data_IF_612637114434
#
_entry.id   IF_612637114434
#
_cell.length_a   1.000
_cell.length_b   1.000
_cell.length_c   1.000
_cell.angle_alpha   90.00
_cell.angle_beta   90.00
_cell.angle_gamma   90.00
#
_symmetry.space_group_name_H-M   'P 1'
#
loop_
_entity.id
_entity.type
_entity.pdbx_description
1 polymer ?
#
# COMPACT_ATOMS: atom_id res chain seq x y z
N UNK A 1 7.91 23.37 12.36
CA UNK A 1 7.42 24.15 12.80
C UNK A 1 6.25 23.88 14.18
N UNK A 2 6.45 24.45 15.20
CA UNK A 2 5.42 24.06 16.11
C UNK A 2 3.84 23.59 16.24
N UNK A 3 2.89 24.45 14.91
CA UNK A 3 1.69 24.31 15.00
C UNK A 3 0.83 24.63 15.83
N UNK A 4 0.89 24.86 17.34
CA UNK A 4 0.81 24.66 18.17
C UNK A 4 -0.92 25.58 18.24
N UNK A 5 -0.77 27.36 17.84
CA UNK A 5 -2.20 27.40 17.30
C UNK A 5 -3.15 27.18 16.18
N UNK A 6 -2.73 26.01 15.74
CA UNK A 6 -3.71 25.28 14.85
C UNK A 6 -4.04 24.02 15.21
N UNK A 7 -3.15 23.70 16.50
CA UNK A 7 -3.80 22.39 17.31
C UNK A 7 -5.11 22.55 18.27
N UNK A 8 -6.07 21.51 17.79
CA UNK A 8 -7.38 21.35 18.54
C UNK A 8 -7.21 21.72 20.19
N UNK A 9 -8.68 21.89 20.57
CA UNK A 9 -8.24 22.15 21.92
C UNK A 9 -8.31 21.08 22.84
N UNK A 10 -8.46 19.67 21.76
CA UNK A 10 -8.52 18.23 22.93
C UNK A 10 -7.04 18.21 22.42
N UNK A 11 -6.96 18.25 21.71
CA UNK A 11 -4.90 18.37 21.47
C UNK A 11 -3.87 18.81 22.59
N UNK A 12 -4.55 19.97 22.57
CA UNK A 12 -3.79 20.68 23.51
C UNK A 12 -3.68 20.43 25.00
N UNK A 13 -4.92 20.05 25.66
CA UNK A 13 -5.37 19.55 27.21
C UNK A 13 -4.32 18.15 27.06
N UNK A 14 -4.88 17.28 25.72
CA UNK A 14 -3.67 16.29 26.17
C UNK A 14 -2.49 16.28 26.33
N UNK A 15 -1.45 17.48 25.62
CA UNK A 15 -0.40 17.53 25.69
C UNK A 15 0.15 18.25 26.88
N UNK A 16 -1.07 18.90 27.93
CA UNK A 16 -1.11 19.93 29.11
C UNK A 16 -1.13 18.66 30.42
N UNK A 17 -1.89 18.01 29.89
CA UNK A 17 -1.99 16.72 30.52
C UNK A 17 -0.51 15.89 30.80
N UNK A 18 0.23 15.23 29.67
CA UNK A 18 0.94 14.79 29.64
C UNK A 18 2.39 15.32 30.16
N UNK A 19 2.44 17.05 29.73
CA UNK A 19 3.54 17.57 30.08
C UNK A 19 3.34 18.14 31.81
N UNK A 20 2.27 18.07 32.72
CA UNK A 20 1.74 17.92 34.12
C UNK A 20 2.38 16.54 34.47
N UNK A 21 2.16 15.38 34.20
CA UNK A 21 2.89 14.53 34.39
C UNK A 21 3.75 14.68 34.36
N UNK A 22 4.86 14.58 33.44
CA UNK A 22 6.34 14.58 33.32
C UNK A 22 6.79 15.79 34.45
N UNK A 23 6.34 16.64 34.51
CA UNK A 23 7.06 17.83 35.32
C UNK A 23 6.64 17.25 36.63
N UNK A 24 5.59 16.43 37.25
CA UNK A 24 5.59 16.13 38.24
C UNK A 24 6.34 14.84 38.85
N UNK A 25 6.82 13.78 37.34
CA UNK A 25 7.70 12.56 38.05
C UNK A 25 9.09 12.78 37.66
N UNK A 26 9.36 13.68 36.59
CA UNK A 26 10.17 13.64 35.92
C UNK A 26 11.37 15.38 36.50
N UNK A 27 12.72 15.09 37.07
CA UNK A 27 13.15 16.75 37.07
C UNK A 27 14.06 17.13 36.29
N UNK A 28 13.25 18.27 35.37
CA UNK A 28 14.07 18.76 34.27
C UNK A 28 14.52 20.23 34.68
N UNK A 29 15.84 20.41 35.00
CA UNK A 29 16.02 21.22 35.38
C UNK A 29 15.96 22.83 34.47
N UNK A 30 15.55 22.36 33.40
CA UNK A 30 15.83 23.70 32.58
C UNK A 30 14.48 23.65 31.10
N UNK A 31 13.06 22.95 31.48
CA UNK A 31 12.26 22.58 30.49
C UNK A 31 10.68 23.19 30.87
N UNK A 32 10.23 24.15 30.58
CA UNK A 32 9.29 24.53 31.24
C UNK A 32 7.79 23.85 30.85
N UNK A 33 7.42 23.56 31.69
CA UNK A 33 5.53 22.77 30.82
C UNK A 33 5.40 23.75 29.49
N UNK A 34 5.36 25.19 29.06
CA UNK A 34 5.29 25.19 27.68
C UNK A 34 6.19 24.62 26.92
N UNK A 35 7.50 24.67 26.96
CA UNK A 35 8.63 23.91 25.68
C UNK A 35 7.91 23.18 26.04
N UNK A 36 7.48 21.40 26.92
CA UNK A 36 7.01 21.02 26.60
C UNK A 36 5.62 20.36 25.70
N UNK A 37 5.22 20.88 25.89
CA UNK A 37 3.30 21.61 25.22
C UNK A 37 4.25 21.57 23.23
N UNK A 38 5.01 22.30 23.46
CA UNK A 38 5.57 22.73 22.13
C UNK A 38 6.17 21.72 21.86
N UNK A 39 7.04 20.94 21.95
CA UNK A 39 7.82 19.93 21.78
C UNK A 39 7.19 18.72 21.73
N UNK A 40 5.62 18.69 21.95
CA UNK A 40 4.98 17.77 22.01
C UNK A 40 3.90 18.00 20.70
N UNK A 41 3.86 19.52 20.55
CA UNK A 41 3.25 19.56 19.07
C UNK A 41 3.96 19.76 17.71
N UNK A 42 5.35 19.72 17.49
CA UNK A 42 6.59 19.69 17.02
C UNK A 42 6.50 17.82 16.70
N UNK A 43 6.54 17.33 17.64
CA UNK A 43 6.52 15.83 17.73
C UNK A 43 5.27 15.55 17.18
N UNK A 44 4.40 15.58 17.13
CA UNK A 44 3.01 15.17 16.89
C UNK A 44 2.78 15.61 15.11
N UNK A 45 3.27 16.39 14.80
CA UNK A 45 3.28 16.64 13.10
C UNK A 45 4.95 16.12 12.38
N UNK A 46 5.93 15.62 13.28
CA UNK A 46 7.07 15.27 12.48
C UNK A 46 7.76 14.09 12.81
N UNK A 47 6.95 13.57 13.67
CA UNK A 47 7.12 12.24 13.69
C UNK A 47 6.68 10.95 12.74
N UNK A 48 7.19 10.20 12.82
CA UNK A 48 7.29 9.09 11.99
C UNK A 48 7.07 7.96 12.64
N UNK A 49 5.92 6.71 12.11
CA UNK A 49 5.57 5.22 12.54
C UNK A 49 6.75 4.18 11.79
N UNK A 50 7.14 3.60 12.80
CA UNK A 50 8.33 2.89 12.55
C UNK A 50 7.63 1.83 12.31
N UNK A 51 7.97 1.12 11.55
CA UNK A 51 7.73 -0.32 11.13
C UNK A 51 8.37 -0.97 10.76
N UNK A 52 8.14 -2.75 10.97
CA UNK A 52 9.15 -3.74 10.32
C UNK A 52 9.49 -3.96 8.83
N UNK A 53 10.06 -4.77 8.17
CA UNK A 53 10.12 -4.81 6.93
C UNK A 53 9.28 -5.59 6.41
N UNK A 54 7.67 -6.03 6.97
CA UNK A 54 6.93 -6.37 6.87
C UNK A 54 5.82 -5.00 6.79
N UNK A 55 5.90 -4.03 6.98
CA UNK A 55 5.22 -2.92 7.38
C UNK A 55 4.27 -2.77 8.24
N UNK A 56 4.41 -3.92 9.28
CA UNK A 56 3.64 -3.21 11.16
C UNK A 56 4.42 -2.36 11.68
N UNK A 57 3.66 -1.57 12.34
CA UNK A 57 4.04 -0.27 13.03
C UNK A 57 4.07 -0.76 14.22
N UNK A 58 5.40 -0.99 14.76
CA UNK A 58 5.85 -1.02 15.84
C UNK A 58 6.10 -0.11 17.36
N UNK A 59 6.00 1.35 16.77
CA UNK A 59 6.62 2.22 17.58
C UNK A 59 6.32 3.62 16.96
N UNK A 60 7.21 4.65 17.30
CA UNK A 60 7.27 5.87 16.64
C UNK A 60 8.67 6.74 16.86
N UNK A 61 8.90 7.89 16.12
CA UNK A 61 10.44 7.77 16.42
C UNK A 61 10.99 8.92 15.63
N UNK A 62 11.66 10.20 15.83
CA UNK A 62 11.46 11.57 15.76
C UNK A 62 13.35 11.38 14.34
N UNK A 63 12.91 11.97 13.23
CA UNK A 63 13.98 11.90 12.14
C UNK A 63 14.37 13.22 11.23
N UNK A 64 14.65 14.23 11.90
CA UNK A 64 14.81 15.45 11.76
C UNK A 64 15.05 15.72 10.18
N UNK A 65 16.16 14.96 9.72
CA UNK A 65 16.13 14.40 8.18
C UNK A 65 15.02 14.26 7.39
N UNK A 66 14.50 12.97 7.81
CA UNK A 66 13.19 12.74 7.35
C UNK A 66 11.66 13.54 7.21
N UNK A 67 12.15 14.45 8.30
CA UNK A 67 10.98 15.30 8.52
C UNK A 67 11.33 16.12 7.08
N UNK A 68 12.63 16.31 6.41
CA UNK A 68 12.35 17.43 5.46
C UNK A 68 11.65 17.05 4.04
N UNK A 69 11.17 15.84 4.14
CA UNK A 69 10.75 15.10 2.99
C UNK A 69 9.22 15.59 2.66
N UNK A 70 8.70 16.13 2.02
CA UNK A 70 7.30 16.59 1.82
C UNK A 70 6.53 15.46 1.42
N UNK A 71 5.01 15.95 1.59
CA UNK A 71 3.84 14.97 1.28
C UNK A 71 3.99 14.71 0.02
N UNK A 72 3.24 13.40 -0.50
CA UNK A 72 2.24 13.64 -1.80
C UNK A 72 1.19 12.37 -1.54
N UNK A 73 0.47 12.24 -2.84
CA UNK A 73 -0.56 11.03 -2.45
C UNK A 73 -0.32 10.06 -3.49
N UNK A 74 0.91 10.40 -4.29
CA UNK A 74 1.48 10.06 -5.14
C UNK A 74 2.98 9.67 -5.47
N UNK A 75 3.30 9.31 -3.84
CA UNK A 75 4.79 9.35 -3.61
C UNK A 75 5.99 8.85 -4.71
N UNK A 76 7.16 9.37 -4.74
CA UNK A 76 7.95 9.12 -5.47
C UNK A 76 9.42 8.47 -4.76
N UNK A 77 9.04 8.32 -3.69
CA UNK A 77 10.15 7.70 -2.39
C UNK A 77 8.62 6.93 -1.45
N UNK A 78 9.78 6.09 -0.81
CA UNK A 78 9.36 5.60 0.58
C UNK A 78 10.31 5.68 1.46
N UNK A 79 9.78 5.46 2.99
CA UNK A 79 10.60 5.30 3.86
C UNK A 79 10.66 4.25 4.55
N UNK A 80 11.71 3.13 4.58
CA UNK A 80 12.25 1.93 5.75
C UNK A 80 13.07 2.10 6.76
N UNK A 81 13.08 1.03 7.36
CA UNK A 81 13.99 1.15 8.56
C UNK A 81 14.87 -0.11 8.53
N UNK A 82 16.20 -0.06 9.40
CA UNK A 82 16.52 -1.19 9.76
C UNK A 82 17.07 -0.99 11.57
N UNK A 83 16.30 -1.66 12.88
CA UNK A 83 16.13 -1.14 13.49
C UNK A 83 15.91 0.51 13.57
N UNK A 84 16.86 0.87 13.98
CA UNK A 84 16.40 3.34 14.30
C UNK A 84 17.22 3.69 13.39
N UNK A 85 17.46 2.68 12.61
CA UNK A 85 17.94 3.70 10.85
C UNK A 85 16.50 3.86 9.99
N UNK A 86 16.58 5.17 9.69
CA UNK A 86 15.71 5.64 8.54
C UNK A 86 16.55 4.95 7.17
N UNK A 87 15.65 4.75 6.15
CA UNK A 87 16.24 4.28 5.30
C UNK A 87 15.34 4.99 3.87
N UNK A 88 15.84 5.77 3.25
CA UNK A 88 14.70 6.40 2.05
C UNK A 88 15.08 5.94 0.63
N UNK A 89 13.79 5.36 0.25
CA UNK A 89 14.06 4.75 -1.38
C UNK A 89 13.49 5.10 -2.15
N UNK A 90 14.01 6.20 -3.46
CA UNK A 90 12.80 6.32 -4.60
C UNK A 90 12.23 4.65 -5.67
N UNK A 91 11.37 4.90 -5.08
CA UNK A 91 10.77 3.63 -6.30
C UNK A 91 10.25 4.51 -7.71
N UNK A 92 10.56 5.55 -8.40
CA UNK A 92 10.27 6.20 -9.66
C UNK A 92 11.74 6.79 -9.77
N UNK A 93 11.57 6.92 -11.11
CA UNK A 93 12.77 7.86 -11.72
C UNK A 93 12.45 9.39 -11.36
N UNK A 94 13.64 9.58 -10.69
CA UNK A 94 13.37 11.34 -9.96
C UNK A 94 14.64 11.89 -10.92
N UNK A 95 13.67 13.13 -11.63
CA UNK A 95 14.97 14.35 -12.71
C UNK A 95 16.01 15.25 -11.87
N UNK A 96 16.87 15.55 -12.29
CA UNK A 96 17.16 16.80 -11.64
C UNK A 96 16.48 17.68 -11.46
N UNK A 97 16.35 18.52 -10.25
CA UNK A 97 15.44 19.76 -9.95
C UNK A 97 13.81 19.00 -9.31
N UNK A 98 13.41 17.90 -9.46
CA UNK A 98 12.11 17.31 -9.25
C UNK A 98 12.70 16.84 -7.75
N UNK A 99 11.43 17.36 -6.85
CA UNK A 99 11.21 17.09 -5.45
C UNK A 99 11.04 15.44 -4.97
N UNK A 100 11.79 15.17 -3.77
CA UNK A 100 11.70 14.05 -3.43
C UNK A 100 10.29 13.71 -2.49
N UNK A 101 9.27 13.37 -2.46
CA UNK A 101 8.28 13.10 -1.58
C UNK A 101 7.98 11.78 -1.37
N UNK A 102 7.18 11.81 0.21
CA UNK A 102 6.69 10.96 0.48
C UNK A 102 5.55 10.80 1.04
N UNK A 103 4.80 9.58 1.49
CA UNK A 103 3.38 9.65 1.94
C UNK A 103 3.69 9.32 3.15
N UNK A 104 2.82 10.62 3.79
CA UNK A 104 2.84 10.95 5.42
C UNK A 104 0.96 9.88 6.03
N UNK A 105 0.27 8.95 4.99
CA UNK A 105 -0.53 8.63 5.38
C UNK A 105 -0.51 7.33 3.96
N UNK A 106 -1.48 6.52 4.27
CA UNK A 106 -1.60 5.43 3.22
C UNK A 106 -2.57 6.21 2.48
N UNK A 107 -2.12 5.82 1.30
CA UNK A 107 -2.64 6.01 -0.08
C UNK A 107 -3.76 5.86 -0.66
N UNK A 108 -4.13 3.95 -0.57
CA UNK A 108 -4.83 3.71 -0.51
C UNK A 108 -6.78 4.08 0.14
N UNK A 109 -6.12 5.03 1.14
CA UNK A 109 -7.53 6.01 1.41
C UNK A 109 -8.35 6.60 0.18
N UNK A 110 -9.47 6.91 0.38
CA UNK A 110 -9.96 7.62 -0.04
C UNK A 110 -9.57 9.12 -0.49
N UNK A 111 -9.86 10.03 -1.11
CA UNK A 111 -9.06 11.42 -1.14
C UNK A 111 -10.08 12.48 -0.31
N UNK A 112 -11.26 12.40 -0.02
CA UNK A 112 -11.91 12.82 1.35
C UNK A 112 -11.28 12.36 2.40
N UNK A 113 -11.10 11.61 2.77
CA UNK A 113 -10.38 11.25 4.21
C UNK A 113 -8.63 11.63 3.78
N UNK A 114 -8.37 11.20 2.76
CA UNK A 114 -6.98 11.74 2.59
C UNK A 114 -6.81 13.47 3.19
N UNK A 115 -7.38 13.94 2.07
CA UNK A 115 -7.20 15.55 2.62
C UNK A 115 -7.99 15.76 4.09
N UNK A 116 -8.55 15.33 4.57
CA UNK A 116 -9.31 15.53 5.93
C UNK A 116 -7.84 15.07 6.95
N UNK A 117 -7.28 14.24 6.85
CA UNK A 117 -5.97 13.77 7.91
C UNK A 117 -5.40 14.68 7.68
N UNK A 118 -4.53 14.94 6.31
CA UNK A 118 -3.99 15.75 6.18
C UNK A 118 -3.94 17.08 6.74
N UNK A 119 -5.12 17.57 6.73
CA UNK A 119 -5.29 19.06 7.76
C UNK A 119 -4.96 19.11 8.83
N UNK A 120 -5.89 18.03 9.37
CA UNK A 120 -6.35 17.58 11.02
C UNK A 120 -4.61 17.47 11.33
N UNK A 121 -3.89 16.34 10.91
CA UNK A 121 -2.32 16.08 11.44
C UNK A 121 -1.31 17.41 11.51
N UNK A 122 -1.70 17.73 10.05
CA UNK A 122 -0.47 18.39 9.61
C UNK A 122 -0.90 19.97 8.90
N UNK A 123 -1.62 20.27 8.71
CA UNK A 123 -1.96 21.52 8.82
C UNK A 123 -2.03 21.85 7.34
N UNK A 124 -2.00 21.47 6.42
CA UNK A 124 -2.04 21.86 4.97
C UNK A 124 -2.74 20.98 3.97
N UNK A 125 -3.37 21.50 3.17
CA UNK A 125 -4.09 20.80 1.71
C UNK A 125 -3.40 20.51 0.85
N UNK A 126 -3.10 19.14 0.76
CA UNK A 126 -2.25 18.38 -0.19
C UNK A 126 -2.99 19.14 -1.75
N UNK A 127 -1.39 19.51 -2.85
CA UNK A 127 -1.93 20.09 -3.79
C UNK A 127 -1.17 19.09 -5.27
N UNK A 128 -0.69 17.64 -5.00
CA UNK A 128 -0.09 16.89 -5.67
C UNK A 128 -1.47 16.26 -6.77
N UNK A 129 -0.43 16.05 -7.77
CA UNK A 129 -1.18 15.57 -9.17
C UNK A 129 -2.07 14.45 -8.92
N UNK A 130 -2.30 13.90 -7.86
CA UNK A 130 -3.28 13.27 -7.54
C UNK A 130 -4.35 13.84 -6.68
N UNK A 131 -4.35 15.16 -5.96
CA UNK A 131 -5.18 15.26 -5.15
C UNK A 131 -5.70 17.20 -6.07
N UNK A 132 -4.82 17.63 -6.85
CA UNK A 132 -5.30 18.78 -7.69
C UNK A 132 -5.56 18.24 -8.85
N UNK A 133 -6.20 19.20 -9.63
CA UNK A 133 -7.26 19.09 -10.56
C UNK A 133 -8.38 20.14 -10.66
N UNK A 134 -7.58 20.63 -11.66
CA UNK A 134 -8.67 21.56 -12.04
C UNK A 134 -10.13 21.48 -12.74
N UNK A 135 -10.05 20.23 -13.45
CA UNK A 135 -11.01 19.27 -13.84
C UNK A 135 -10.93 18.30 -13.14
N UNK A 136 -12.25 17.98 -12.04
CA UNK A 136 -12.47 16.72 -11.40
C UNK A 136 -12.26 15.45 -12.02
N UNK A 137 -12.31 15.36 -13.11
CA UNK A 137 -12.27 13.97 -14.18
C UNK A 137 -11.52 13.75 -16.00
N UNK A 138 -10.70 14.81 -15.01
CA UNK A 138 -9.39 14.61 -16.57
C UNK A 138 -8.41 13.77 -15.92
N UNK A 139 -7.93 13.80 -14.96
CA UNK A 139 -6.68 13.15 -14.81
C UNK A 139 -6.90 11.44 -14.48
N UNK A 140 -5.86 10.32 -15.28
CA UNK A 140 -5.89 9.30 -14.33
C UNK A 140 -6.32 8.77 -12.74
N UNK A 141 -5.18 9.74 -11.92
CA UNK A 141 -5.36 9.78 -10.50
C UNK A 141 -6.61 10.18 -10.24
N UNK A 142 -7.12 11.34 -10.74
CA UNK A 142 -8.55 11.50 -10.46
C UNK A 142 -10.01 10.20 -10.72
N UNK A 143 -9.77 9.77 -11.50
CA UNK A 143 -10.16 8.78 -11.70
C UNK A 143 -10.05 7.77 -10.80
N UNK A 144 -8.72 7.85 -10.60
CA UNK A 144 -8.68 6.36 -9.28
C UNK A 144 -9.66 6.30 -8.38
N UNK A 145 -9.28 7.74 -7.45
CA UNK A 145 -9.95 8.19 -6.91
C UNK A 145 -11.41 7.94 -6.74
N UNK A 146 -12.05 8.03 -7.75
CA UNK A 146 -13.40 7.71 -8.24
C UNK A 146 -14.18 6.61 -7.79
N UNK A 147 -12.77 5.23 -8.09
CA UNK A 147 -13.06 3.64 -8.31
C UNK A 147 -13.25 3.63 -6.99
N UNK A 148 -12.36 4.23 -5.77
CA UNK A 148 -12.02 3.80 -4.21
C UNK A 148 -13.25 5.24 -3.67
N UNK A 149 -14.08 5.69 -4.17
CA UNK A 149 -15.30 6.66 -3.46
C UNK A 149 -15.81 5.35 -2.79
N UNK A 150 -16.16 5.29 -0.88
CA UNK A 150 -17.15 4.89 -0.70
C UNK A 150 -19.00 5.59 -1.00
N UNK A 151 -19.41 4.37 -1.19
CA UNK A 151 -20.92 4.93 -1.21
C UNK A 151 -21.13 3.43 0.10
N UNK A 152 -21.41 4.82 1.20
CA UNK A 152 -21.46 4.17 2.85
C UNK A 152 -22.70 3.73 2.71
N UNK A 153 -23.35 2.24 2.12
CA UNK A 153 -24.97 2.13 2.57
C UNK A 153 -24.53 -0.10 2.73
N UNK A 154 -24.97 0.04 4.40
CA UNK A 154 -24.56 -0.98 4.53
C UNK A 154 -25.17 -2.46 4.55
N UNK A 155 -26.52 -2.59 3.33
CA UNK A 155 -27.11 -3.51 2.44
C UNK A 155 -25.95 -3.51 1.84
N UNK A 156 -25.95 -2.67 0.63
CA UNK A 156 -24.67 -2.63 -0.38
C UNK A 156 -23.38 -3.85 -0.09
N UNK A 157 -23.02 -3.56 0.88
CA UNK A 157 -21.35 -3.89 1.97
C UNK A 157 -21.98 -5.54 1.67
N UNK A 158 -22.70 -5.87 2.39
CA UNK A 158 -23.13 -7.17 3.02
C UNK A 158 -23.55 -8.06 1.30
N UNK A 159 -24.43 -7.42 0.31
CA UNK A 159 -24.16 -8.29 -0.63
C UNK A 159 -22.93 -8.21 -1.50
N UNK A 160 -22.48 -7.11 -1.27
CA UNK A 160 -20.99 -7.80 -1.94
C UNK A 160 -20.11 -8.75 -1.02
N UNK A 161 -20.03 -8.74 -0.14
CA UNK A 161 -19.63 -9.69 0.72
C UNK A 161 -20.02 -11.07 0.16
N UNK A 162 -21.27 -11.12 0.32
CA UNK A 162 -21.72 -12.74 -0.27
C UNK A 162 -21.61 -12.54 -1.70
N UNK A 163 -21.78 -11.97 -2.23
CA UNK A 163 -20.96 -11.97 -4.03
C UNK A 163 -19.61 -13.04 -4.25
N UNK A 164 -18.59 -12.22 -3.13
CA UNK A 164 -17.53 -12.36 -3.05
C UNK A 164 -17.04 -13.66 -2.81
N UNK A 165 -17.54 -13.96 -1.46
CA UNK A 165 -17.63 -15.02 -0.51
C UNK A 165 -18.39 -16.51 -2.16
N UNK A 166 -19.36 -16.03 -2.72
CA UNK A 166 -20.03 -16.82 -3.30
C UNK A 166 -19.07 -17.47 -5.03
N UNK A 167 -18.43 -16.40 -5.65
CA UNK A 167 -17.32 -16.56 -6.55
C UNK A 167 -16.09 -16.97 -5.79
N UNK A 168 -15.81 -17.37 -4.79
CA UNK A 168 -14.79 -18.12 -4.56
C UNK A 168 -14.93 -19.46 -4.36
N UNK A 169 -15.59 -19.80 -3.87
CA UNK A 169 -16.49 -20.69 -3.68
C UNK A 169 -16.87 -22.11 -4.75
N UNK A 170 -17.45 -20.86 -5.72
CA UNK A 170 -17.95 -21.93 -6.92
C UNK A 170 -16.97 -22.60 -7.93
N UNK A 171 -15.51 -22.12 -8.01
CA UNK A 171 -14.62 -23.16 -8.36
C UNK A 171 -15.07 -22.05 -9.90
N UNK A 172 -15.96 -21.22 -10.57
CA UNK A 172 -16.02 -20.86 -11.60
C UNK A 172 -15.45 -19.54 -11.88
N UNK A 173 -15.13 -19.51 -12.80
CA UNK A 173 -13.71 -18.30 -13.26
C UNK A 173 -14.72 -17.19 -14.45
N UNK A 174 -15.92 -17.42 -14.72
CA UNK A 174 -16.73 -16.35 -15.48
C UNK A 174 -17.18 -15.38 -14.45
N UNK A 175 -16.88 -14.34 -13.65
CA UNK A 175 -17.27 -13.32 -12.87
C UNK A 175 -16.92 -12.49 -13.68
N UNK A 176 -17.70 -10.88 -12.81
CA UNK A 176 -17.13 -9.52 -12.92
C UNK A 176 -15.88 -9.66 -12.30
N UNK A 177 -15.66 -10.18 -11.45
CA UNK A 177 -14.06 -10.03 -10.27
C UNK A 177 -13.15 -10.88 -11.16
N UNK A 178 -13.78 -11.99 -11.97
CA UNK A 178 -12.29 -12.49 -13.01
C UNK A 178 -12.23 -11.81 -13.80
N UNK A 179 -12.99 -11.08 -14.73
CA UNK A 179 -13.33 -10.42 -16.04
C UNK A 179 -12.09 -9.08 -15.47
N UNK A 180 -12.24 -8.44 -14.81
CA UNK A 180 -11.61 -6.96 -14.20
C UNK A 180 -10.50 -7.55 -13.50
N UNK A 181 -9.78 -8.86 -12.74
CA UNK A 181 -8.72 -9.00 -11.93
C UNK A 181 -7.62 -9.43 -13.72
N UNK A 182 -8.78 -10.35 -13.99
CA UNK A 182 -7.46 -10.44 -15.54
C UNK A 182 -7.21 -9.43 -16.11
N UNK A 183 -8.04 -8.38 -17.00
CA UNK A 183 -7.61 -7.08 -17.56
C UNK A 183 -6.36 -6.59 -16.83
N UNK A 184 -6.76 -6.28 -15.58
CA UNK A 184 -5.52 -5.28 -15.07
C UNK A 184 -4.48 -6.00 -14.74
N UNK A 185 -4.46 -7.85 -14.47
CA UNK A 185 -3.25 -8.23 -14.62
C UNK A 185 -2.41 -8.50 -15.35
N UNK A 186 -3.23 -8.59 -17.09
CA UNK A 186 -2.45 -9.53 -18.08
C UNK A 186 -1.84 -7.78 -18.81
N UNK A 187 -1.86 -6.29 -17.73
CA UNK A 187 -1.93 -5.47 -18.35
C UNK A 187 -0.51 -4.76 -17.60
N UNK A 188 -0.86 -4.89 -16.55
CA UNK A 188 0.30 -4.11 -15.31
C UNK A 188 1.09 -5.00 -14.73
N UNK A 189 1.12 -6.10 -14.63
CA UNK A 189 1.88 -7.13 -13.76
C UNK A 189 2.97 -7.00 -14.91
N UNK A 190 3.38 -7.19 -16.14
CA UNK A 190 4.41 -7.29 -16.75
C UNK A 190 5.47 -6.05 -16.55
N UNK A 191 4.97 -5.34 -16.37
CA UNK A 191 5.50 -4.00 -16.18
C UNK A 191 6.22 -4.36 -14.43
N UNK A 192 5.47 -5.06 -13.49
CA UNK A 192 6.92 -5.10 -12.27
C UNK A 192 7.96 -5.76 -12.87
N UNK A 193 8.04 -6.77 -13.99
CA UNK A 193 9.50 -7.58 -14.31
C UNK A 193 10.08 -6.96 -14.92
N UNK A 194 9.56 -6.37 -16.39
CA UNK A 194 10.53 -6.10 -16.99
C UNK A 194 10.54 -4.78 -17.16
N UNK A 195 11.60 -4.27 -17.96
CA UNK A 195 12.67 -2.95 -17.39
C UNK A 195 11.67 -2.04 -18.24
N UNK A 196 10.39 -1.44 -18.18
CA UNK A 196 9.82 -0.71 -18.87
C UNK A 196 9.65 1.04 -18.36
N UNK A 197 9.39 1.49 -18.50
CA UNK A 197 9.69 3.02 -18.28
C UNK A 197 8.90 3.72 -17.28
N UNK A 198 8.69 4.62 -16.52
CA UNK A 198 7.28 4.64 -15.57
C UNK A 198 6.50 5.38 -16.54
N UNK A 199 6.27 6.20 -17.78
CA UNK A 199 5.47 5.93 -18.76
C UNK A 199 4.70 5.22 -19.62
N UNK A 200 5.44 4.03 -20.02
CA UNK A 200 4.63 2.72 -20.23
C UNK A 200 4.15 2.40 -19.47
N UNK A 201 4.11 2.42 -17.86
CA UNK A 201 3.56 1.91 -16.98
C UNK A 201 1.82 2.66 -16.83
N UNK A 202 2.27 4.47 -17.02
CA UNK A 202 1.38 4.95 -16.90
C UNK A 202 0.43 5.14 -17.77
N UNK A 203 0.92 4.77 -18.86
CA UNK A 203 0.18 4.90 -20.40
C UNK A 203 -0.59 3.58 -20.08
N UNK A 204 -0.57 2.02 -19.92
CA UNK A 204 -1.04 1.02 -19.36
C UNK A 204 -2.12 1.25 -18.75
N UNK A 205 -1.92 2.02 -17.46
CA UNK A 205 -3.06 2.49 -16.36
C UNK A 205 -4.07 3.02 -16.79
N UNK A 206 -3.55 3.98 -17.81
CA UNK A 206 -4.85 5.22 -18.31
C UNK A 206 -5.62 4.45 -19.33
N UNK A 207 -5.15 3.15 -19.97
CA UNK A 207 -6.19 2.84 -20.75
C UNK A 207 -7.12 1.70 -20.48
N UNK A 208 -6.25 1.02 -18.91
CA UNK A 208 -7.74 0.08 -18.41
C UNK A 208 -8.29 0.64 -17.41
N UNK A 209 -8.14 2.10 -16.99
CA UNK A 209 -8.70 2.95 -15.94
C UNK A 209 -9.75 2.95 -17.40
N UNK A 210 -9.20 3.86 -18.68
CA UNK A 210 -10.68 4.08 -19.10
C UNK A 210 -11.32 3.00 -19.71
N UNK A 211 -11.17 1.41 -19.79
CA UNK A 211 -11.97 0.53 -20.02
C UNK A 211 -12.90 0.20 -18.99
N UNK A 212 -12.07 0.37 -17.34
CA UNK A 212 -13.06 0.09 -16.48
C UNK A 212 -14.11 1.32 -16.61
N UNK A 213 -14.17 2.63 -16.99
CA UNK A 213 -14.85 3.19 -16.72
C UNK A 213 -16.33 3.14 -18.01
N UNK A 214 -15.69 2.68 -19.10
CA UNK A 214 -16.48 2.27 -20.24
C UNK A 214 -17.64 1.00 -20.19
N UNK A 215 -17.24 0.36 -19.44
CA UNK A 215 -17.76 -0.81 -19.04
C UNK A 215 -18.11 -0.72 -17.82
N UNK A 216 -18.48 0.47 -17.12
CA UNK A 216 -19.17 0.49 -15.89
C UNK A 216 -19.22 -0.15 -14.54
N UNK A 217 -17.38 -0.59 -14.84
CA UNK A 217 -16.89 -1.05 -13.72
C UNK A 217 -16.63 -0.10 -12.56
N UNK A 218 -16.82 1.14 -12.54
CA UNK A 218 -16.55 2.20 -11.97
C UNK A 218 -17.81 2.87 -10.85
N UNK A 219 -19.04 1.97 -11.42
CA UNK A 219 -20.25 1.81 -10.28
C UNK A 219 -20.34 0.60 -9.18
N UNK A 220 -19.20 0.34 -9.39
CA UNK A 220 -19.16 -1.19 -8.54
C UNK A 220 -18.27 -1.02 -7.30
N UNK A 221 -18.77 -1.65 -6.00
CA UNK A 221 -18.16 -1.61 -5.02
C UNK A 221 -16.58 -2.76 -4.95
N UNK A 222 -16.32 -2.66 -6.31
CA UNK A 222 -14.74 -3.85 -6.42
C UNK A 222 -13.69 -3.01 -6.14
N UNK A 223 -13.45 -1.56 -5.81
CA UNK A 223 -12.66 -0.75 -5.39
C UNK A 223 -12.83 -0.14 -4.50
N UNK A 224 -13.68 -0.35 -3.52
CA UNK A 224 -14.20 0.31 -2.53
C UNK A 224 -12.83 -0.16 -1.19
N UNK A 225 -12.69 0.97 -0.12
CA UNK A 225 -11.71 0.49 0.82
C UNK A 225 -12.24 -0.69 1.78
N UNK A 226 -13.88 -0.59 2.08
CA UNK A 226 -14.37 -1.90 2.67
C UNK A 226 -13.94 -2.90 1.86
N UNK A 227 -14.37 -3.21 0.82
CA UNK A 227 -14.39 -4.11 0.12
C UNK A 227 -12.88 -4.98 0.32
N UNK A 228 -12.12 -4.14 0.04
CA UNK A 228 -10.45 -4.47 -0.42
C UNK A 228 -10.18 -5.26 1.30
N UNK A 229 -10.33 -4.05 2.57
CA UNK A 229 -10.66 -4.71 3.68
C UNK A 229 -10.72 -6.10 4.00
N UNK A 230 -12.49 -6.24 3.68
CA UNK A 230 -13.05 -7.50 3.81
C UNK A 230 -12.06 -8.59 2.77
N UNK A 231 -12.02 -8.54 1.61
CA UNK A 231 -10.95 -9.13 1.01
C UNK A 231 -9.51 -9.68 1.28
N UNK A 232 -9.26 -8.77 2.17
CA UNK A 232 -7.64 -8.91 3.01
C UNK A 232 -7.80 -10.13 3.69
N UNK A 233 -8.95 -9.66 4.52
CA UNK A 233 -8.97 -10.93 5.31
C UNK A 233 -9.68 -12.26 4.90
N UNK A 234 -10.38 -12.33 4.23
CA UNK A 234 -10.86 -13.52 3.72
C UNK A 234 -9.47 -14.21 2.95
N UNK A 235 -9.18 -13.68 2.76
CA UNK A 235 -7.68 -14.00 1.73
C UNK A 235 -6.62 -14.81 2.87
N UNK A 236 -6.40 -14.23 4.05
CA UNK A 236 -5.50 -14.58 4.78
C UNK A 236 -6.60 -15.59 5.63
N UNK A 237 -8.23 -15.50 6.17
CA UNK A 237 -8.69 -17.01 6.21
C UNK A 237 -8.98 -17.84 5.82
N UNK A 238 -8.36 -17.86 4.12
CA UNK A 238 -7.94 -19.07 3.16
C UNK A 238 -6.88 -19.57 3.24
N UNK A 239 -6.00 -18.55 3.46
CA UNK A 239 -4.47 -19.48 4.11
C UNK A 239 -4.29 -20.07 5.62
N UNK A 240 -5.36 -19.42 6.36
CA UNK A 240 -4.85 -20.45 7.57
C UNK A 240 -5.68 -21.75 7.44
N UNK A 241 -7.03 -21.68 6.32
CA UNK A 241 -7.16 -22.71 6.62
C UNK A 241 -7.08 -23.52 4.91
N UNK A 242 -5.66 -23.31 4.79
CA UNK A 242 -5.10 -24.12 3.44
C UNK A 242 -5.59 -24.22 2.34
N UNK A 243 -6.80 -23.08 2.35
CA UNK A 243 -7.31 -23.09 1.36
C UNK A 243 -6.41 -22.75 0.01
N UNK A 244 -5.49 -23.22 -0.88
CA UNK A 244 -5.02 -22.70 -1.71
C UNK A 244 -5.38 -22.10 -3.01
N UNK A 245 -6.33 -22.82 -3.61
CA UNK A 245 -6.83 -22.33 -4.72
C UNK A 245 -7.53 -21.11 -4.43
N UNK A 246 -8.41 -21.14 -3.74
CA UNK A 246 -9.24 -19.94 -3.03
C UNK A 246 -8.35 -18.69 -2.53
N UNK A 247 -7.37 -18.87 -2.13
CA UNK A 247 -6.20 -17.60 -1.84
C UNK A 247 -5.47 -17.35 -2.95
N UNK A 248 -5.53 -18.24 -3.88
CA UNK A 248 -5.20 -17.64 -5.07
C UNK A 248 -6.03 -16.65 -5.94
N UNK A 249 -6.90 -16.97 -6.08
CA UNK A 249 -8.15 -15.94 -6.63
C UNK A 249 -8.13 -14.74 -5.84
N UNK A 250 -8.51 -15.03 -4.31
CA UNK A 250 -8.60 -13.58 -3.67
C UNK A 250 -7.35 -12.57 -3.87
N UNK A 251 -6.30 -13.56 -3.72
CA UNK A 251 -4.84 -13.00 -3.65
C UNK A 251 -4.78 -11.96 -5.20
N UNK A 252 -4.88 -12.55 -6.20
CA UNK A 252 -4.84 -11.68 -7.41
C UNK A 252 -5.98 -10.96 -7.45
N UNK A 253 -7.25 -11.22 -7.26
CA UNK A 253 -8.14 -9.57 -7.26
C UNK A 253 -7.53 -8.42 -5.86
N UNK A 254 -6.82 -8.94 -5.07
CA UNK A 254 -6.16 -7.96 -4.00
C UNK A 254 -4.95 -7.23 -4.55
N UNK A 255 -4.35 -8.19 -5.27
CA UNK A 255 -3.25 -7.64 -6.68
C UNK A 255 -3.52 -6.82 -7.60
N UNK A 256 -4.96 -6.54 -7.95
CA UNK A 256 -5.49 -6.03 -9.23
C UNK A 256 -5.77 -5.04 -9.00
N UNK A 257 -6.11 -4.26 -7.50
CA UNK A 257 -6.66 -3.54 -6.90
C UNK A 257 -5.67 -2.38 -6.60
N UNK A 258 -4.32 -3.03 -5.99
CA UNK A 258 -3.00 -3.08 -5.17
C UNK A 258 -2.27 -2.21 -6.84
N UNK A 259 -2.16 -3.06 -7.89
CA UNK A 259 -1.26 -2.02 -8.80
C UNK A 259 -2.17 -0.96 -9.57
N UNK A 260 -3.21 -0.88 -8.97
CA UNK A 260 -4.26 0.58 -9.57
C UNK A 260 -4.40 2.37 -8.38
N UNK A 261 -3.57 1.39 -7.47
CA UNK A 261 -3.95 2.27 -6.32
C UNK A 261 -2.66 3.01 -5.81
N UNK A 262 -1.47 1.89 -5.33
CA UNK A 262 -0.02 2.38 -4.99
C UNK A 262 0.88 2.59 -6.07
N UNK A 263 1.76 3.26 -6.13
CA UNK A 263 2.83 3.69 -6.70
C UNK A 263 3.42 2.14 -7.46
N UNK A 264 3.76 2.24 -8.63
CA UNK A 264 4.23 0.66 -9.40
C UNK A 264 4.90 -0.01 -8.37
N UNK A 265 6.43 0.71 -7.96
CA UNK A 265 7.31 -0.20 -6.97
C UNK A 265 6.79 0.12 -5.29
N UNK A 266 5.52 0.15 -5.03
CA UNK A 266 5.40 0.52 -3.61
C UNK A 266 5.44 -1.08 -2.90
N UNK A 267 5.87 -0.88 -1.58
CA UNK A 267 6.15 -2.33 -0.69
C UNK A 267 5.29 -3.02 -0.81
N UNK A 268 3.82 -2.31 0.11
CA UNK A 268 2.98 -3.24 -0.29
C UNK A 268 2.44 -3.82 -1.51
N UNK A 269 2.94 -3.58 -2.56
CA UNK A 269 2.99 -4.71 -4.11
C UNK A 269 3.67 -6.13 -3.65
N UNK A 270 4.93 -5.66 -3.48
CA UNK A 270 6.12 -6.27 -3.46
C UNK A 270 6.14 -7.61 -2.26
N UNK A 271 5.46 -7.38 -1.32
CA UNK A 271 5.07 -8.01 -0.46
C UNK A 271 3.63 -9.10 -0.63
N UNK A 272 2.61 -8.34 -1.11
CA UNK A 272 1.62 -9.19 -1.36
C UNK A 272 1.48 -10.26 -2.77
N UNK A 273 2.29 -9.63 -3.51
CA UNK A 273 3.41 -10.56 -4.60
C UNK A 273 4.37 -11.57 -4.02
N UNK A 274 5.24 -11.47 -2.71
CA UNK A 274 5.44 -12.85 -1.85
C UNK A 274 4.63 -13.84 -1.77
N UNK A 275 3.38 -13.21 -0.73
CA UNK A 275 2.65 -13.77 -0.06
C UNK A 275 1.53 -14.36 -1.15
N UNK A 276 1.53 -14.05 -2.33
CA UNK A 276 0.37 -14.89 -3.61
C UNK A 276 1.40 -15.56 -4.19
N UNK A 277 2.43 -15.35 -4.30
CA UNK A 277 3.71 -16.67 -4.81
C UNK A 277 3.92 -17.84 -3.92
N UNK A 278 4.00 -17.43 -2.82
CA UNK A 278 3.54 -18.85 -1.70
C UNK A 278 2.18 -19.68 -2.01
N UNK A 279 1.59 -18.96 -1.69
CA UNK A 279 -0.06 -19.41 -2.34
C UNK A 279 -0.05 -20.46 -3.79
N UNK A 280 0.25 -19.55 -4.65
CA UNK A 280 0.48 -20.62 -5.88
C UNK A 280 1.70 -21.31 -6.11
N UNK A 281 2.40 -21.49 -4.63
CA UNK A 281 3.39 -22.87 -4.88
C UNK A 281 2.83 -23.57 -3.75
N UNK A 282 1.97 -23.44 -2.97
CA UNK A 282 1.31 -24.48 -1.96
C UNK A 282 -0.01 -25.02 -2.79
N UNK A 283 -0.31 -24.32 -3.36
CA UNK A 283 -1.95 -24.36 -4.84
C UNK A 283 -1.26 -26.09 -5.43
N UNK A 284 -1.81 -27.22 -4.96
CA UNK A 284 -1.44 -28.78 -5.87
C UNK A 284 -2.71 -28.63 -7.44
N UNK A 285 -3.68 -28.33 -6.71
CA UNK A 285 -5.12 -28.05 -8.38
C UNK A 285 -3.80 -28.49 -9.42
N UNK A 286 -3.57 -27.37 -9.60
CA UNK A 286 -3.14 -27.20 -11.15
C UNK A 286 -1.63 -27.53 -11.08
N UNK A 287 -1.25 -28.34 -10.54
CA UNK A 287 -0.12 -28.94 -10.75
C UNK A 287 1.32 -28.14 -10.88
N UNK A 288 2.38 -28.36 -12.25
CA UNK A 288 3.04 -27.60 -12.73
C UNK A 288 2.54 -26.21 -13.51
N UNK A 289 1.29 -25.83 -13.81
CA UNK A 289 0.61 -24.54 -13.69
C UNK A 289 0.57 -23.86 -12.94
N UNK A 290 0.37 -24.29 -11.59
CA UNK A 290 0.29 -23.22 -10.40
C UNK A 290 1.69 -23.09 -10.00
N UNK A 291 2.99 -24.24 -10.29
CA UNK A 291 4.17 -23.69 -10.26
C UNK A 291 4.91 -22.58 -11.15
N UNK A 292 4.52 -22.60 -12.05
CA UNK A 292 4.85 -21.63 -13.03
C UNK A 292 4.44 -20.25 -12.78
N UNK A 293 3.16 -20.21 -12.69
CA UNK A 293 3.04 -18.72 -11.98
C UNK A 293 3.52 -18.36 -10.66
N UNK A 294 3.47 -19.20 -10.17
CA UNK A 294 4.46 -18.74 -8.74
C UNK A 294 6.02 -18.19 -8.51
N UNK A 295 6.32 -18.90 -9.94
CA UNK A 295 7.60 -18.25 -10.22
C UNK A 295 7.72 -16.65 -10.96
N UNK A 296 6.26 -16.54 -12.02
CA UNK A 296 6.05 -15.69 -12.73
C UNK A 296 5.66 -14.15 -11.57
N UNK A 297 4.83 -14.78 -10.51
CA UNK A 297 5.09 -13.16 -9.64
C UNK A 297 5.72 -13.58 -8.21
N UNK A 298 6.31 -14.33 -7.88
CA UNK A 298 7.89 -14.13 -7.33
C UNK A 298 9.05 -13.89 -8.28
N UNK A 299 8.99 -13.33 -9.08
CA UNK A 299 9.97 -12.03 -10.15
C UNK A 299 9.69 -11.04 -10.30
N UNK A 300 8.08 -10.84 -10.24
CA UNK A 300 8.24 -9.48 -9.28
C UNK A 300 8.11 -8.90 -8.32
N UNK A 301 7.76 -10.30 -7.87
CA UNK A 301 8.11 -9.67 -6.06
C UNK A 301 9.17 -9.29 -6.08
N UNK A 302 10.34 -10.69 -6.10
CA UNK A 302 11.55 -10.12 -6.26
C UNK A 302 11.99 -8.91 -6.86
N UNK A 303 11.42 -8.19 -7.62
CA UNK A 303 12.56 -7.20 -8.20
C UNK A 303 11.61 -5.56 -7.57
N UNK A 304 10.66 -5.96 -7.07
CA UNK A 304 9.84 -4.76 -6.07
C UNK A 304 10.66 -4.45 -5.26
N UNK A 305 10.70 -5.93 -4.23
CA UNK A 305 11.47 -5.43 -2.88
C UNK A 305 13.27 -5.46 -3.15
N UNK A 306 13.62 -5.64 -4.50
CA UNK A 306 15.25 -5.09 -4.72
C UNK A 306 14.85 -3.80 -4.66
N UNK A 307 13.88 -2.98 -4.72
CA UNK A 307 14.25 -1.76 -5.21
C UNK A 307 13.81 -1.13 -3.43
N UNK A 308 13.06 -1.91 -2.64
CA UNK A 308 12.24 -1.01 -1.70
C UNK A 308 13.16 -1.86 -0.45
N UNK A 309 14.00 -3.33 -0.46
CA UNK A 309 14.09 -3.75 1.09
C UNK A 309 16.16 -4.43 0.54
N UNK A 310 16.44 -3.44 -0.56
CA UNK A 310 17.53 -3.76 -0.38
C UNK A 310 18.60 -3.16 0.46
N UNK A 311 18.24 -2.91 1.27
CA UNK A 311 19.21 -2.25 2.70
C UNK A 311 18.57 -2.13 3.38
N UNK A 312 19.49 -2.87 5.10
CA UNK A 312 19.45 -2.93 6.26
C UNK A 312 19.38 -4.52 6.00
N UNK A 313 19.75 -5.39 7.27
CA UNK A 313 20.25 -6.69 7.63
C UNK A 313 18.35 -6.98 7.70
N UNK A 314 17.59 -6.27 8.26
CA UNK A 314 16.45 -7.10 8.20
C UNK A 314 15.41 -6.93 7.08
N UNK A 315 15.32 -6.09 6.26
CA UNK A 315 15.03 -5.88 5.29
C UNK A 315 15.64 -6.83 4.22
N UNK A 316 16.61 -7.39 3.69
CA UNK A 316 17.13 -8.08 3.20
C UNK A 316 17.39 -9.60 3.27
N UNK A 317 16.89 -10.19 4.57
CA UNK A 317 16.04 -11.06 5.14
C UNK A 317 15.04 -11.30 4.23
N UNK A 318 13.90 -10.72 3.96
CA UNK A 318 12.92 -10.86 3.00
C UNK A 318 13.44 -10.94 1.47
N UNK A 319 13.90 -10.39 0.78
CA UNK A 319 14.62 -10.45 -0.12
C UNK A 319 15.22 -12.15 -0.40
N UNK A 320 16.26 -12.54 0.59
CA UNK A 320 16.43 -14.00 0.50
C UNK A 320 15.57 -15.13 0.82
N UNK A 321 14.16 -15.03 1.47
CA UNK A 321 13.28 -15.72 1.49
C UNK A 321 12.95 -15.74 -0.16
N UNK A 322 12.79 -14.86 -0.59
CA UNK A 322 11.93 -14.63 -1.89
C UNK A 322 13.26 -15.51 -3.45
N UNK A 323 14.26 -15.19 -3.01
CA UNK A 323 14.77 -15.83 -3.54
C UNK A 323 14.88 -17.39 -3.54
N UNK A 324 15.20 -17.83 -2.16
CA UNK A 324 14.84 -18.83 -1.48
C UNK A 324 13.52 -20.22 -2.38
N UNK A 325 12.61 -19.32 -1.75
CA UNK A 325 11.46 -20.41 -2.61
C UNK A 325 11.47 -20.10 -3.85
N UNK A 326 12.06 -19.14 -4.73
CA UNK A 326 12.06 -19.04 -5.69
C UNK A 326 13.04 -19.99 -7.07
N UNK A 327 13.82 -19.89 -6.46
CA UNK A 327 14.99 -20.94 -6.20
C UNK A 327 14.13 -22.84 -5.76
N UNK A 328 13.25 -22.86 -5.24
CA UNK A 328 12.85 -24.26 -4.38
C UNK A 328 11.42 -24.23 -5.94
N UNK A 329 11.18 -23.51 -6.18
CA UNK A 329 9.56 -23.75 -7.37
C UNK A 329 10.34 -23.87 -8.58
N UNK A 330 11.57 -23.50 -9.15
CA UNK A 330 12.16 -23.64 -10.15
C UNK A 330 12.35 -24.93 -10.21
N UNK A 331 13.30 -25.35 -9.12
CA UNK A 331 13.91 -26.93 -9.23
C UNK A 331 12.56 -28.16 -9.06
N UNK A 332 11.45 -27.52 -8.11
CA UNK A 332 10.17 -28.39 -8.14
C UNK A 332 10.11 -28.51 -9.94
N UNK A 333 9.75 -27.38 -10.65
CA UNK A 333 9.50 -27.37 -11.52
C UNK A 333 10.19 -28.08 -13.06
N UNK A 334 11.46 -28.10 -12.57
CA UNK A 334 11.81 -29.32 -13.38
C UNK A 334 12.37 -30.40 -13.29
N UNK A 335 11.77 -31.07 -12.50
CA UNK A 335 11.60 -32.69 -12.01
C UNK A 335 10.30 -33.36 -12.44
N UNK A 336 9.24 -32.14 -12.47
CA UNK A 336 7.78 -32.30 -13.29
C UNK A 336 7.90 -33.12 -14.44
N UNK A 337 7.12 -33.95 -15.02
CA UNK A 337 6.88 -34.67 -16.25
C UNK A 337 6.09 -33.41 -17.05
N UNK A 338 6.24 -32.89 -18.23
CA UNK A 338 5.91 -32.39 -19.09
C UNK A 338 4.96 -32.06 -19.70
#
# INVERSE_FOLDING_TARGET
>A
MTHRTEQSNDNLKYFEKISNDICENLNFNKITKDDLIDYLCIFYCNNFNLHDNQLFVYGEGTFPIGSLFNHSCRPNAIVMYDGAVQIIKCIEVINVGEEINISYIDVALNRMTRKKMLQEKYFFECQCSRCFSQERYSNIFSKIDQLIEEKDQETTRQDFNQTLENWVSLEQNESKFSKVTTLILSNLLSHLKNNTTDNDYLNSLSEIISILFQQNYSMTNLFYTSSLSFTTKLFYDKIDLQQWYQSTILGKYILSIYLIIYPRYHPMIGLHLFTLGKCYWNDITNGSKSIKESINILECAQKVLNITHNEGAENTDIINQVNDLLNMARKELSVLPF
#
